data_IF_663505023431
#
_entry.id   IF_663505023431
#
_cell.length_a   1.000
_cell.length_b   1.000
_cell.length_c   1.000
_cell.angle_alpha   90.00
_cell.angle_beta   90.00
_cell.angle_gamma   90.00
#
_symmetry.space_group_name_H-M   'P 1'
#
loop_
_entity.id
_entity.type
_entity.pdbx_description
1 polymer ?
#
# COMPACT_ATOMS: atom_id res chain seq x y z
N UNK A 1 12.72 2.42 4.38
CA UNK A 1 12.04 1.47 3.27
C UNK A 1 11.59 0.58 3.70
N UNK A 2 10.44 0.38 3.45
CA UNK A 2 9.51 -1.25 3.56
C UNK A 2 10.02 -2.39 2.67
N UNK A 3 10.75 -2.99 2.82
CA UNK A 3 10.97 -4.81 2.31
C UNK A 3 9.99 -4.96 1.90
N UNK A 4 9.88 -5.56 0.87
CA UNK A 4 8.56 -5.84 0.72
C UNK A 4 9.04 -7.78 0.64
N UNK A 5 8.28 -8.86 1.34
CA UNK A 5 8.83 -9.96 1.00
C UNK A 5 7.67 -11.00 0.33
N UNK A 6 8.43 -12.13 -0.61
CA UNK A 6 7.21 -12.36 -1.23
C UNK A 6 7.60 -14.19 -0.87
N UNK A 7 6.96 -15.07 -1.91
CA UNK A 7 7.40 -16.38 -1.56
C UNK A 7 8.47 -16.67 -2.36
N UNK A 8 9.02 -16.11 -3.04
CA UNK A 8 10.49 -16.59 -3.66
C UNK A 8 11.42 -15.77 -3.56
N UNK A 9 11.16 -14.04 -2.65
CA UNK A 9 12.41 -13.49 -2.63
C UNK A 9 13.31 -14.13 -1.83
N UNK A 10 14.69 -14.38 -2.36
CA UNK A 10 15.79 -14.72 -1.76
C UNK A 10 15.93 -14.08 -0.22
N UNK A 11 16.32 -15.00 0.71
CA UNK A 11 16.69 -14.08 2.43
C UNK A 11 17.97 -13.31 2.02
N UNK A 12 18.82 -13.68 1.32
CA UNK A 12 20.46 -13.27 1.12
C UNK A 12 20.43 -12.10 0.63
N UNK A 13 19.43 -11.65 -0.58
CA UNK A 13 19.54 -10.22 -0.66
C UNK A 13 18.44 -8.97 0.08
N UNK A 14 18.88 -9.61 1.54
CA UNK A 14 17.99 -8.95 2.43
C UNK A 14 19.05 -8.00 3.03
N UNK A 15 19.16 -7.08 3.32
CA UNK A 15 20.34 -6.11 4.37
C UNK A 15 20.43 -6.64 5.69
N UNK A 16 21.22 -6.35 6.36
CA UNK A 16 21.39 -7.01 7.93
C UNK A 16 20.74 -5.75 8.65
N UNK A 17 20.50 -4.81 8.38
CA UNK A 17 20.06 -3.49 9.06
C UNK A 17 18.91 -2.81 9.02
N UNK A 18 18.22 -4.20 8.42
CA UNK A 18 16.72 -3.88 8.37
C UNK A 18 16.04 -4.64 9.35
N UNK A 19 15.25 -3.08 9.78
CA UNK A 19 13.94 -2.97 11.32
C UNK A 19 12.49 -3.36 10.38
N UNK A 20 12.10 -2.98 9.83
CA UNK A 20 10.75 -3.21 8.85
C UNK A 20 10.66 -4.26 7.69
N UNK A 21 10.28 -5.04 7.62
CA UNK A 21 9.37 -5.92 6.33
C UNK A 21 8.24 -6.11 6.27
N UNK A 22 7.54 -5.46 4.97
CA UNK A 22 6.16 -6.08 4.69
C UNK A 22 5.99 -7.33 4.05
N UNK A 23 5.16 -8.04 4.22
CA UNK A 23 4.84 -9.42 4.09
C UNK A 23 3.60 -9.29 3.10
N UNK A 24 3.53 -9.68 1.71
CA UNK A 24 2.74 -9.30 0.76
C UNK A 24 2.11 -10.61 0.46
N UNK A 25 2.60 -11.56 0.84
CA UNK A 25 1.62 -13.00 1.51
C UNK A 25 2.01 -13.59 2.42
N UNK A 26 1.32 -14.74 3.08
CA UNK A 26 1.48 -15.45 4.06
C UNK A 26 2.95 -16.07 3.88
N UNK A 27 3.60 -16.24 4.68
CA UNK A 27 4.91 -17.08 4.89
C UNK A 27 5.11 -18.16 6.11
N UNK A 28 5.95 -18.96 5.67
CA UNK A 28 6.25 -19.98 6.50
C UNK A 28 7.26 -20.04 7.60
N UNK A 29 6.87 -20.42 8.85
CA UNK A 29 7.76 -20.20 10.11
C UNK A 29 9.46 -20.63 9.57
N UNK A 30 9.57 -21.49 8.55
CA UNK A 30 11.13 -22.12 7.94
C UNK A 30 11.68 -20.19 7.82
N UNK A 31 10.82 -20.04 6.97
CA UNK A 31 11.20 -18.31 5.62
C UNK A 31 11.26 -17.72 7.08
N UNK A 32 10.82 -17.69 7.60
CA UNK A 32 10.54 -16.39 8.98
C UNK A 32 12.01 -16.58 9.84
N UNK A 33 12.08 -18.05 10.32
CA UNK A 33 13.25 -17.64 11.40
C UNK A 33 14.54 -17.61 9.96
N UNK A 34 14.81 -17.80 8.92
CA UNK A 34 15.59 -17.37 8.36
C UNK A 34 16.05 -16.02 7.88
N UNK A 35 14.75 -15.44 7.70
CA UNK A 35 14.91 -13.72 7.68
C UNK A 35 15.29 -13.28 9.29
N UNK A 36 15.10 -13.89 10.05
CA UNK A 36 15.10 -13.45 11.60
C UNK A 36 16.92 -13.57 11.85
N UNK A 37 17.60 -14.51 11.35
CA UNK A 37 19.02 -15.09 11.94
C UNK A 37 19.31 -14.39 10.49
N UNK A 38 18.77 -13.94 9.34
CA UNK A 38 19.84 -12.74 7.99
C UNK A 38 19.46 -11.56 8.40
N UNK A 39 18.79 -10.86 9.58
CA UNK A 39 18.33 -9.64 9.80
C UNK A 39 17.86 -9.65 11.30
N UNK A 40 18.77 -9.79 12.23
CA UNK A 40 18.34 -9.74 13.54
C UNK A 40 17.93 -8.40 13.91
N UNK A 41 18.12 -6.97 13.67
CA UNK A 41 17.25 -6.46 13.59
C UNK A 41 15.66 -6.02 13.69
N UNK A 42 15.16 -6.87 12.82
CA UNK A 42 13.57 -6.93 12.64
C UNK A 42 13.24 -6.66 13.68
N UNK A 43 12.27 -5.94 13.82
CA UNK A 43 11.49 -5.36 15.25
C UNK A 43 9.78 -5.38 14.67
N UNK A 44 9.77 -5.48 13.28
CA UNK A 44 8.15 -5.15 12.72
C UNK A 44 7.94 -5.55 11.34
N UNK A 45 6.80 -6.37 11.41
CA UNK A 45 6.44 -6.87 10.13
C UNK A 45 4.87 -5.95 9.75
N UNK A 46 4.84 -5.45 8.72
CA UNK A 46 3.81 -5.13 8.49
C UNK A 46 3.31 -5.76 7.65
N UNK A 47 1.78 -6.64 7.37
CA UNK A 47 1.08 -7.54 7.01
C UNK A 47 -0.53 -6.59 6.63
N UNK A 48 -1.32 -7.09 5.37
CA UNK A 48 -2.83 -6.36 5.54
C UNK A 48 -3.06 -7.56 6.50
N UNK A 49 -4.79 -6.90 6.85
CA UNK A 49 -5.77 -7.99 7.38
C UNK A 49 -5.50 -9.40 7.20
N UNK A 50 -5.90 -9.63 5.92
CA UNK A 50 -6.14 -10.51 4.66
C UNK A 50 -4.63 -11.47 5.28
N UNK A 51 -3.61 -11.27 5.05
CA UNK A 51 -2.00 -11.99 5.19
C UNK A 51 -1.84 -12.16 6.60
N UNK A 52 -2.56 -11.36 7.61
CA UNK A 52 -2.41 -11.74 9.08
C UNK A 52 -3.25 -12.52 9.43
N UNK A 53 -4.52 -12.98 8.98
CA UNK A 53 -5.38 -13.92 8.95
C UNK A 53 -4.95 -15.07 8.71
N UNK A 54 -4.26 -15.40 7.50
CA UNK A 54 -3.52 -16.30 6.65
C UNK A 54 -2.56 -16.68 7.43
N UNK A 55 -1.73 -16.45 8.30
CA UNK A 55 -0.70 -16.80 8.82
C UNK A 55 -0.53 -18.15 9.15
N UNK A 56 0.12 -18.74 9.18
CA UNK A 56 0.36 -20.31 10.04
C UNK A 56 0.27 -19.71 11.93
N UNK A 57 -0.52 -20.86 12.41
CA UNK A 57 -0.20 -21.13 14.38
C UNK A 57 1.03 -20.77 14.36
N UNK A 58 2.19 -21.54 13.82
CA UNK A 58 2.81 -21.99 13.81
C UNK A 58 4.24 -20.64 13.71
N UNK A 59 3.92 -19.97 12.31
CA UNK A 59 4.74 -18.16 12.54
C UNK A 59 4.24 -17.55 13.38
N UNK A 60 2.85 -17.48 13.70
CA UNK A 60 2.45 -16.47 14.54
C UNK A 60 3.13 -16.47 15.92
N UNK A 61 3.67 -17.94 15.82
CA UNK A 61 4.46 -18.22 17.24
C UNK A 61 5.58 -17.48 17.03
N UNK A 62 6.90 -17.79 15.63
CA UNK A 62 7.72 -17.44 15.64
C UNK A 62 8.18 -16.03 16.04
N UNK A 63 6.64 -15.30 15.72
CA UNK A 63 6.92 -13.77 15.42
C UNK A 63 6.88 -13.28 16.88
N UNK A 64 5.86 -14.37 17.73
CA UNK A 64 5.82 -13.82 19.53
C UNK A 64 7.01 -14.19 20.05
N UNK A 65 7.78 -15.05 20.20
CA UNK A 65 8.78 -15.63 20.99
C UNK A 65 9.84 -14.68 20.38
N UNK A 66 9.92 -14.09 19.47
CA UNK A 66 11.20 -12.97 19.14
C UNK A 66 10.74 -11.66 19.02
N UNK A 67 9.74 -11.41 19.52
CA UNK A 67 9.06 -9.77 20.09
C UNK A 67 8.59 -9.12 18.71
N UNK A 68 8.63 -9.98 17.40
CA UNK A 68 8.93 -9.24 16.49
C UNK A 68 6.94 -8.85 16.23
N UNK A 69 6.97 -7.16 16.32
CA UNK A 69 5.45 -6.84 15.83
C UNK A 69 4.52 -7.03 14.82
N UNK A 70 3.19 -6.68 14.66
CA UNK A 70 2.63 -7.30 13.19
C UNK A 70 1.42 -6.29 13.08
N UNK A 71 2.36 -4.98 12.40
CA UNK A 71 1.74 -3.98 12.03
C UNK A 71 0.62 -3.77 10.27
N UNK A 72 -0.66 -3.67 11.07
CA UNK A 72 -1.38 -3.54 9.93
C UNK A 72 -1.40 -2.41 8.98
N UNK A 73 -1.04 -3.02 7.78
CA UNK A 73 -0.38 -1.44 7.08
C UNK A 73 -2.01 -1.73 6.02
N UNK A 74 -3.01 -0.30 6.59
CA UNK A 74 -4.24 -0.08 6.06
C UNK A 74 -3.56 1.24 4.79
N UNK A 75 -3.06 0.24 3.24
CA UNK A 75 -2.63 1.78 2.43
C UNK A 75 -3.98 0.58 1.27
N UNK A 76 -4.67 1.67 1.11
CA UNK A 76 -6.36 0.70 0.52
C UNK A 76 -5.95 1.75 -1.05
N UNK A 77 -5.34 0.35 -2.19
CA UNK A 77 -5.46 0.66 -3.17
C UNK A 77 -4.41 0.69 -4.05
N UNK A 78 -4.10 0.56 -5.20
CA UNK A 78 -3.07 0.80 -6.19
C UNK A 78 -3.29 2.57 -6.25
N UNK A 79 -1.74 2.53 -6.55
CA UNK A 79 -1.28 4.41 -6.73
C UNK A 79 -2.12 4.91 -8.30
N UNK A 80 -2.93 5.90 -7.84
CA UNK A 80 -3.59 6.29 -9.11
C UNK A 80 -2.67 6.41 -10.20
N UNK A 81 -2.57 6.16 -11.58
CA UNK A 81 -1.95 6.08 -12.39
C UNK A 81 -2.18 7.84 -13.31
N UNK A 82 -2.73 8.84 -12.67
CA UNK A 82 -3.24 10.18 -13.00
C UNK A 82 -2.46 11.15 -12.22
N UNK A 83 -2.33 12.39 -13.18
CA UNK A 83 -0.91 12.76 -12.55
C UNK A 83 -1.83 13.88 -11.71
N UNK A 84 -1.45 14.47 -11.27
CA UNK A 84 -2.03 15.57 -9.67
C UNK A 84 -2.89 16.39 -11.07
N UNK A 85 -2.16 17.26 -11.43
CA UNK A 85 -2.36 18.20 -12.72
C UNK A 85 -4.06 17.85 -13.15
N UNK A 86 -3.90 16.84 -14.18
CA UNK A 86 -5.07 16.22 -14.34
C UNK A 86 -6.05 16.16 -13.50
N UNK A 87 -6.15 15.84 -12.16
CA UNK A 87 -6.78 15.25 -11.07
C UNK A 87 -7.35 17.10 -10.59
N UNK A 88 -6.64 17.84 -10.35
CA UNK A 88 -7.34 19.26 -10.19
C UNK A 88 -8.16 20.00 -11.71
N UNK A 89 -7.56 19.70 -12.76
CA UNK A 89 -8.29 19.90 -13.82
C UNK A 89 -9.90 19.42 -13.92
N UNK A 90 -9.85 17.93 -13.63
CA UNK A 90 -11.32 17.07 -13.35
C UNK A 90 -12.31 17.85 -12.64
N UNK A 91 -11.58 18.40 -11.43
CA UNK A 91 -12.21 19.00 -10.22
C UNK A 91 -12.59 20.48 -10.44
N UNK A 92 -11.77 21.20 -11.30
CA UNK A 92 -12.14 22.17 -11.58
C UNK A 92 -13.14 22.73 -12.85
N UNK A 93 -12.87 21.53 -13.86
CA UNK A 93 -14.19 21.58 -14.67
C UNK A 93 -15.65 20.85 -14.36
N UNK A 94 -15.46 20.04 -13.24
CA UNK A 94 -16.56 19.80 -12.40
C UNK A 94 -17.50 20.55 -11.64
N UNK A 95 -17.25 21.17 -11.06
CA UNK A 95 -17.34 22.67 -10.29
C UNK A 95 -17.80 24.06 -11.42
N UNK A 96 -17.30 23.93 -12.76
CA UNK A 96 -18.24 24.77 -13.26
C UNK A 96 -19.09 23.94 -14.73
N UNK A 97 -19.79 22.89 -13.79
CA UNK A 97 -20.97 21.75 -14.44
C UNK A 97 -20.80 21.01 -15.74
N UNK A 98 -19.47 20.84 -16.31
CA UNK A 98 -19.32 20.11 -17.02
C UNK A 98 -19.92 18.41 -16.75
N UNK A 99 -20.06 17.87 -18.08
CA UNK A 99 -20.46 16.37 -17.56
C UNK A 99 -18.96 15.61 -17.57
N UNK A 100 -19.19 14.44 -17.68
CA UNK A 100 -18.05 13.34 -17.44
C UNK A 100 -18.13 13.48 -18.46
N UNK A 101 -18.86 13.30 -19.66
CA UNK A 101 -18.12 13.00 -21.19
C UNK A 101 -17.27 13.72 -21.79
N UNK A 102 -17.84 15.35 -21.47
CA UNK A 102 -17.22 16.15 -21.68
C UNK A 102 -15.70 16.24 -21.01
N UNK A 103 -15.50 16.07 -19.32
CA UNK A 103 -14.72 16.16 -18.97
C UNK A 103 -13.22 15.29 -19.24
N UNK A 104 -13.60 13.85 -20.18
CA UNK A 104 -13.51 12.83 -20.74
C UNK A 104 -12.57 13.18 -22.05
N UNK A 105 -13.57 13.89 -22.93
CA UNK A 105 -13.01 14.97 -24.45
C UNK A 105 -11.54 15.57 -23.38
N UNK A 106 -12.04 16.69 -22.96
CA UNK A 106 -10.64 17.49 -22.57
C UNK A 106 -9.50 17.24 -21.84
N UNK A 107 -9.72 15.81 -21.02
CA UNK A 107 -8.52 15.25 -19.98
C UNK A 107 -8.16 14.39 -20.83
N UNK A 108 -8.17 13.89 -21.67
CA UNK A 108 -8.29 12.19 -22.00
C UNK A 108 -8.63 11.18 -20.67
N UNK A 109 -8.73 11.52 -19.54
CA UNK A 109 -9.18 10.58 -19.06
C UNK A 109 -10.58 9.64 -18.57
N UNK A 110 -10.11 8.15 -18.71
CA UNK A 110 -11.64 7.61 -18.82
C UNK A 110 -12.92 8.09 -17.95
N UNK A 111 -13.96 8.02 -18.49
CA UNK A 111 -15.28 8.35 -17.57
C UNK A 111 -15.11 7.65 -16.60
N UNK A 112 -14.88 6.86 -16.63
CA UNK A 112 -15.01 5.36 -15.20
C UNK A 112 -13.60 5.43 -14.81
N UNK A 113 -12.93 6.46 -14.52
CA UNK A 113 -11.52 7.12 -13.61
C UNK A 113 -12.00 8.24 -13.20
N UNK A 114 -12.44 9.31 -13.75
CA UNK A 114 -13.64 10.64 -13.63
C UNK A 114 -14.30 10.51 -12.29
N UNK A 115 -15.14 9.60 -12.82
CA UNK A 115 -15.98 9.09 -11.72
C UNK A 115 -15.59 9.06 -10.54
N UNK A 116 -14.89 7.43 -10.44
CA UNK A 116 -14.07 6.91 -9.13
C UNK A 116 -13.42 8.40 -8.51
N UNK A 117 -12.38 9.35 -9.07
CA UNK A 117 -12.11 10.41 -8.53
C UNK A 117 -12.87 11.65 -8.19
N UNK A 118 -14.08 11.41 -8.40
CA UNK A 118 -15.09 12.62 -7.63
C UNK A 118 -15.47 11.98 -6.58
N UNK A 119 -15.95 10.47 -7.35
CA UNK A 119 -16.20 9.89 -5.84
C UNK A 119 -15.37 9.97 -4.13
N UNK A 120 -14.11 9.38 -4.80
CA UNK A 120 -13.02 9.30 -3.71
C UNK A 120 -12.48 11.08 -3.07
N UNK A 121 -12.63 11.74 -4.15
CA UNK A 121 -12.50 13.32 -3.39
C UNK A 121 -13.65 13.80 -2.43
N UNK A 122 -14.59 13.34 -2.57
CA UNK A 122 -16.39 13.91 -2.08
C UNK A 122 -15.75 12.74 -0.13
N UNK A 123 -15.34 12.03 -0.57
CA UNK A 123 -15.15 10.77 0.69
C UNK A 123 -13.94 10.68 1.71
N UNK A 124 -12.91 11.51 0.59
CA UNK A 124 -11.22 11.63 1.84
C UNK A 124 -10.24 12.14 1.24
N UNK A 125 -9.64 13.25 2.13
CA UNK A 125 -8.21 14.24 1.36
C UNK A 125 -7.47 13.39 0.74
N UNK A 126 -7.20 13.53 -0.50
CA UNK A 126 -6.35 13.31 -1.38
C UNK A 126 -4.95 13.67 -1.07
N UNK A 127 -4.24 12.73 -0.41
CA UNK A 127 -2.82 12.47 0.02
C UNK A 127 -1.93 12.15 -0.59
N UNK A 128 -0.63 13.24 -1.38
CA UNK A 128 0.36 13.07 -2.27
C UNK A 128 1.33 13.51 -1.73
N UNK A 129 2.16 12.76 -0.65
CA UNK A 129 3.28 13.41 0.28
C UNK A 129 2.74 14.30 1.55
N UNK A 130 2.95 15.57 1.68
CA UNK A 130 2.93 16.31 2.17
C UNK A 130 1.71 17.29 1.80
N UNK A 131 1.20 17.27 1.14
CA UNK A 131 0.11 17.63 0.29
C UNK A 131 -1.14 17.22 0.09
N UNK A 132 -2.03 18.02 1.13
CA UNK A 132 -3.71 17.63 1.37
C UNK A 132 -3.95 18.35 -0.19
N UNK A 133 -4.88 17.67 -1.06
CA UNK A 133 -5.69 18.59 -2.04
C UNK A 133 -7.36 17.97 -1.27
N UNK A 134 -7.98 19.45 -1.30
CA UNK A 134 -9.33 19.44 -1.15
C UNK A 134 -9.80 19.59 -2.47
N UNK A 135 -10.81 18.50 -2.75
CA UNK A 135 -11.46 17.81 -4.17
C UNK A 135 -12.80 18.10 -3.72
#
# INVERSE_FOLDING_TARGET
MQYAIREHTPVSTLPRELTEVHLVRPISAKKMLAIIQQCPQIEMVGASSSVEKRLAPKTRDVLQKHRIHVKRNHRPGRALNVDLEKIKLIADLRKDFLSMREIEAETGVPKSTIHYLLKKAKRQKIHKGKNVIYV
#
